data_IF_939562796943
#
_entry.id   IF_939562796943
#
_cell.length_a   1.000
_cell.length_b   1.000
_cell.length_c   1.000
_cell.angle_alpha   90.00
_cell.angle_beta   90.00
_cell.angle_gamma   90.00
#
_symmetry.space_group_name_H-M   'P 1'
#
loop_
_entity.id
_entity.type
_entity.pdbx_description
1 polymer ?
#
# COMPACT_ATOMS: atom_id res chain seq x y z
N UNK A 1 -1.87 4.40 14.71
CA UNK A 1 -0.52 4.93 14.69
C UNK A 1 -1.31 6.01 15.71
N UNK A 2 -0.08 6.90 16.68
CA UNK A 2 -0.25 7.60 17.63
C UNK A 2 -0.04 9.21 16.56
N UNK A 3 -1.14 9.31 15.88
CA UNK A 3 -0.93 10.55 14.98
C UNK A 3 -2.12 11.63 15.81
N UNK A 4 -1.87 13.03 15.03
CA UNK A 4 -2.76 14.15 15.90
C UNK A 4 -3.75 13.89 15.84
N UNK A 5 -4.47 13.15 14.93
CA UNK A 5 -5.86 12.67 15.10
C UNK A 5 -6.56 11.58 15.75
N UNK A 6 -5.79 10.20 16.03
CA UNK A 6 -5.69 9.00 17.07
C UNK A 6 -6.10 9.22 18.29
N UNK A 7 -5.36 10.56 18.83
CA UNK A 7 -5.37 11.50 20.46
C UNK A 7 -5.09 10.33 21.12
N UNK A 8 -4.95 10.23 22.85
CA UNK A 8 -3.99 9.29 23.82
C UNK A 8 -4.22 7.69 23.74
N UNK A 9 -5.20 7.73 22.90
CA UNK A 9 -5.68 6.23 23.08
C UNK A 9 -4.88 5.58 21.78
N UNK A 10 -4.14 5.99 21.03
CA UNK A 10 -3.29 5.21 19.93
C UNK A 10 -2.10 4.45 20.44
N UNK A 11 -1.88 2.99 20.72
CA UNK A 11 -0.90 2.55 21.28
C UNK A 11 0.29 2.24 20.74
N UNK A 12 -0.06 2.37 19.07
CA UNK A 12 0.83 1.93 18.40
C UNK A 12 2.26 2.95 18.54
N UNK A 13 3.46 2.47 18.25
CA UNK A 13 4.52 3.03 18.22
C UNK A 13 4.46 3.62 16.77
N UNK A 14 5.05 5.07 16.51
CA UNK A 14 5.21 5.99 15.39
C UNK A 14 5.74 5.86 14.33
N UNK A 15 7.04 5.07 14.69
CA UNK A 15 8.14 4.57 14.06
C UNK A 15 7.32 3.64 13.13
N UNK A 16 6.04 2.60 13.39
CA UNK A 16 5.68 1.62 12.60
C UNK A 16 4.98 1.89 11.50
N UNK A 17 4.28 3.20 11.58
CA UNK A 17 4.06 3.67 10.91
C UNK A 17 4.23 4.00 9.57
N UNK A 18 5.79 4.06 9.40
CA UNK A 18 6.06 4.50 8.00
C UNK A 18 7.63 3.52 7.48
N UNK A 19 7.51 2.78 8.59
CA UNK A 19 9.51 1.85 8.52
C UNK A 19 8.61 0.84 7.50
N UNK A 20 8.02 0.38 6.92
CA UNK A 20 7.88 -0.51 5.79
C UNK A 20 7.74 0.07 4.82
N UNK A 21 7.13 1.48 4.57
CA UNK A 21 7.58 2.62 3.48
C UNK A 21 8.70 2.95 2.80
N UNK A 22 9.18 3.31 4.32
CA UNK A 22 11.03 4.17 3.85
C UNK A 22 12.01 2.66 3.54
N UNK A 23 11.96 1.57 4.14
CA UNK A 23 12.72 0.34 3.37
C UNK A 23 12.08 -0.03 2.23
N UNK A 24 10.83 -0.13 1.40
CA UNK A 24 10.73 0.15 0.10
C UNK A 24 11.26 1.01 -0.80
N UNK A 25 11.03 2.10 -0.19
CA UNK A 25 11.77 3.28 -1.20
C UNK A 25 13.03 3.22 -0.86
N UNK A 26 13.75 2.78 0.22
CA UNK A 26 15.44 3.28 0.09
C UNK A 26 15.97 2.00 -0.04
N UNK A 27 16.00 0.97 0.20
CA UNK A 27 16.91 -0.14 0.10
C UNK A 27 16.87 -1.32 -0.77
N UNK A 28 18.09 -1.37 -0.59
CA UNK A 28 19.23 -2.46 -1.27
C UNK A 28 18.97 -3.84 -1.04
N UNK A 29 17.88 -4.20 -0.25
CA UNK A 29 17.49 -5.68 0.42
C UNK A 29 16.43 -6.08 -0.72
N UNK A 30 16.79 -7.58 -1.40
CA UNK A 30 16.08 -8.16 -2.37
C UNK A 30 14.98 -8.57 -1.81
N UNK A 31 14.51 -8.46 -0.97
CA UNK A 31 13.31 -8.71 -0.04
C UNK A 31 12.27 -7.35 -0.74
N UNK A 32 12.88 -5.93 -0.72
CA UNK A 32 12.61 -4.96 -0.86
C UNK A 32 12.60 -4.26 -2.61
N UNK A 33 13.45 -5.24 -3.24
CA UNK A 33 13.33 -5.16 -4.95
C UNK A 33 12.77 -5.93 -5.65
N UNK A 34 11.17 -5.70 -5.53
CA UNK A 34 10.15 -6.50 -5.78
C UNK A 34 9.00 -5.97 -6.38
N UNK A 35 8.22 -6.17 -7.06
CA UNK A 35 7.05 -5.66 -7.47
C UNK A 35 6.11 -6.37 -7.32
N UNK A 36 4.46 -5.70 -7.26
CA UNK A 36 3.51 -6.96 -7.21
C UNK A 36 3.34 -7.70 -5.50
N UNK A 37 4.12 -7.23 -4.96
CA UNK A 37 3.98 -8.12 -3.51
C UNK A 37 3.55 -6.27 -2.40
N UNK A 38 2.41 -7.12 -1.45
CA UNK A 38 1.98 -6.49 -0.47
C UNK A 38 2.98 -6.99 1.15
N UNK A 39 3.16 -5.51 1.31
CA UNK A 39 4.45 -5.88 2.65
C UNK A 39 3.40 -5.20 4.06
N UNK A 40 3.35 -5.74 5.32
CA UNK A 40 3.03 -4.99 6.51
C UNK A 40 4.46 -5.24 7.42
N UNK A 41 5.04 -4.53 8.07
CA UNK A 41 5.87 -4.26 9.41
C UNK A 41 7.28 -5.22 8.41
N UNK A 42 7.60 -5.31 7.36
CA UNK A 42 8.82 -5.33 6.33
C UNK A 42 8.38 -6.92 6.04
N UNK A 43 7.41 -7.67 6.30
CA UNK A 43 7.07 -9.10 6.01
C UNK A 43 6.04 -9.28 5.00
N UNK A 44 6.35 -9.84 4.35
CA UNK A 44 4.59 -10.03 2.97
C UNK A 44 4.21 -11.04 3.18
N UNK A 45 2.67 -10.20 3.26
CA UNK A 45 1.84 -11.15 3.86
C UNK A 45 0.57 -11.12 2.53
N UNK A 46 -0.55 -11.40 2.67
CA UNK A 46 -1.81 -11.92 1.68
C UNK A 46 -2.62 -10.46 2.41
N UNK A 47 -3.16 -10.25 0.76
CA UNK A 47 -3.94 -8.98 0.64
C UNK A 47 -5.24 -9.87 0.52
N UNK A 48 -6.35 -9.31 0.81
CA UNK A 48 -7.65 -9.38 0.21
C UNK A 48 -7.83 -10.35 -1.10
N UNK A 49 -8.03 -11.11 -1.20
CA UNK A 49 -7.95 -12.18 -2.81
C UNK A 49 -8.26 -11.44 -3.91
N UNK A 50 -9.32 -10.13 -3.17
CA UNK A 50 -10.27 -9.77 -4.57
C UNK A 50 -8.88 -8.93 -5.15
N UNK A 51 -7.87 -8.14 -4.56
CA UNK A 51 -6.93 -7.39 -4.62
C UNK A 51 -6.16 -8.03 -6.00
N UNK A 52 -6.32 -9.61 -6.04
CA UNK A 52 -5.69 -9.96 -7.05
C UNK A 52 -6.21 -10.46 -8.25
N UNK A 53 -7.69 -9.92 -8.44
CA UNK A 53 -8.75 -9.91 -9.29
C UNK A 53 -8.72 -8.78 -10.40
N UNK A 54 -7.78 -9.05 -11.88
CA UNK A 54 -7.17 -8.90 -12.28
C UNK A 54 -8.57 -7.80 -13.17
N UNK A 55 -9.58 -8.90 -13.07
CA UNK A 55 -10.77 -7.75 -13.92
C UNK A 55 -11.37 -6.99 -12.77
N UNK A 56 -11.60 -7.34 -11.96
CA UNK A 56 -12.23 -6.10 -10.82
C UNK A 56 -10.99 -4.47 -10.92
N UNK A 57 -9.30 -5.14 -10.81
CA UNK A 57 -9.01 -3.97 -11.16
C UNK A 57 -9.07 -2.99 -12.28
N UNK A 58 -9.13 -3.94 -13.24
CA UNK A 58 -9.53 -3.65 -14.80
C UNK A 58 -10.83 -2.34 -14.81
N UNK A 59 -11.62 -2.81 -13.99
CA UNK A 59 -12.68 -2.57 -14.35
C UNK A 59 -13.24 -0.34 -13.08
N UNK A 60 -12.08 -1.04 -11.68
CA UNK A 60 -11.92 -0.06 -11.38
C UNK A 60 -11.26 1.40 -11.45
N UNK A 61 -10.10 0.82 -12.33
CA UNK A 61 -8.99 1.82 -12.86
C UNK A 61 -10.43 2.62 -14.14
N UNK A 62 -11.00 1.54 -14.56
CA UNK A 62 -11.98 2.72 -15.63
C UNK A 62 -12.97 3.60 -15.33
N UNK A 63 -13.57 2.91 -13.93
CA UNK A 63 -14.33 3.98 -13.25
C UNK A 63 -13.81 4.88 -12.75
N UNK A 64 -12.21 5.08 -12.25
CA UNK A 64 -11.71 6.12 -11.46
C UNK A 64 -10.89 6.93 -12.90
N UNK A 65 -10.70 6.51 -13.94
CA UNK A 65 -10.90 7.58 -15.61
C UNK A 65 -12.27 8.22 -15.58
N UNK A 66 -13.25 7.67 -15.44
CA UNK A 66 -14.97 8.10 -15.79
C UNK A 66 -14.83 9.61 -14.62
N UNK A 67 -14.30 8.90 -14.02
CA UNK A 67 -15.14 9.95 -12.66
C UNK A 67 -14.23 11.39 -12.88
N UNK A 68 -12.33 11.01 -12.97
CA UNK A 68 -11.53 11.74 -12.90
C UNK A 68 -10.69 12.60 -13.60
N UNK A 69 -11.14 12.06 -15.52
CA UNK A 69 -11.16 12.44 -16.54
C UNK A 69 -9.69 12.12 -16.75
N UNK A 70 -9.11 11.55 -15.67
CA UNK A 70 -7.91 10.89 -16.02
C UNK A 70 -7.44 9.32 -16.09
N UNK A 71 -6.63 9.31 -17.31
CA UNK A 71 -7.00 7.43 -17.72
C UNK A 71 -5.81 7.12 -17.12
N UNK A 72 -5.51 5.85 -16.81
CA UNK A 72 -4.46 4.99 -16.15
C UNK A 72 -2.99 4.84 -17.36
N UNK A 73 -2.17 5.28 -16.49
CA UNK A 73 -0.67 5.87 -17.52
C UNK A 73 -0.30 4.40 -18.21
N UNK A 74 0.00 4.38 -19.49
CA UNK A 74 0.74 3.47 -20.65
C UNK A 74 2.21 2.66 -19.68
#
# INVERSE_FOLDING_TARGET
MPTKMGGRGAPDDLKEGYETQVWLATSNDSDALVSGRYFHHKREFRPNSEADDVNLQERFLKVCAEITGVPFPL
#
